data_IF_331700155177
#
_entry.id   IF_331700155177
#
_cell.length_a   1.000
_cell.length_b   1.000
_cell.length_c   1.000
_cell.angle_alpha   90.00
_cell.angle_beta   90.00
_cell.angle_gamma   90.00
#
_symmetry.space_group_name_H-M   'P 1'
#
loop_
_entity.id
_entity.type
_entity.pdbx_description
1 polymer ?
#
# COMPACT_ATOMS: atom_id res chain seq x y z
N UNK A 1 4.92 8.04 21.49
CA UNK A 1 4.54 7.02 21.19
C UNK A 1 5.63 6.09 22.39
N UNK A 2 5.10 5.57 22.50
CA UNK A 2 5.96 4.72 23.80
C UNK A 2 6.84 3.79 23.05
N UNK A 3 7.91 3.05 23.74
CA UNK A 3 9.04 1.98 23.54
C UNK A 3 8.46 1.24 23.57
N UNK A 4 7.45 0.45 24.12
CA UNK A 4 6.47 -0.54 24.80
C UNK A 4 5.28 -0.75 23.50
N UNK A 5 5.08 0.28 23.31
CA UNK A 5 3.85 0.30 22.18
C UNK A 5 4.68 -0.03 21.09
N UNK A 6 5.72 0.44 20.46
CA UNK A 6 6.28 -0.12 19.27
C UNK A 6 6.77 -1.72 19.33
N UNK A 7 7.45 -2.43 20.65
CA UNK A 7 7.53 -3.64 21.07
C UNK A 7 6.41 -4.48 20.73
N UNK A 8 4.97 -3.52 21.39
CA UNK A 8 3.84 -4.99 20.85
C UNK A 8 3.33 -4.76 19.63
N UNK A 9 3.15 -3.67 19.13
CA UNK A 9 3.22 -3.97 17.88
C UNK A 9 3.81 -4.66 16.96
N UNK A 10 5.76 -4.52 17.10
CA UNK A 10 5.96 -5.63 16.61
C UNK A 10 5.95 -6.58 16.84
N UNK A 11 5.65 -7.40 18.06
CA UNK A 11 5.52 -8.41 18.27
C UNK A 11 4.17 -8.93 17.76
N UNK A 12 2.72 -8.28 17.67
CA UNK A 12 1.54 -8.67 17.13
C UNK A 12 1.78 -8.82 15.17
N UNK A 13 2.74 -7.88 14.68
CA UNK A 13 3.29 -8.04 13.74
C UNK A 13 4.22 -9.19 13.07
N UNK A 14 5.09 -10.00 14.20
CA UNK A 14 5.78 -11.37 14.00
C UNK A 14 4.69 -12.12 14.22
N UNK A 15 2.82 -12.18 14.90
CA UNK A 15 2.11 -13.06 14.61
C UNK A 15 1.39 -13.15 13.22
N UNK A 16 1.71 -11.63 12.30
CA UNK A 16 0.59 -11.60 11.30
C UNK A 16 1.06 -12.89 10.48
N UNK A 17 0.41 -13.84 9.56
CA UNK A 17 0.15 -15.03 9.44
C UNK A 17 1.30 -15.22 7.96
N UNK A 18 1.71 -13.82 7.61
CA UNK A 18 2.49 -13.86 6.28
C UNK A 18 3.73 -13.63 6.74
N UNK A 19 4.26 -14.04 7.71
CA UNK A 19 5.44 -13.80 8.45
C UNK A 19 5.67 -15.35 8.60
N UNK A 20 4.66 -16.43 8.69
CA UNK A 20 4.70 -17.93 8.94
C UNK A 20 4.96 -18.26 7.56
N UNK A 21 4.87 -17.75 6.08
CA UNK A 21 5.82 -18.24 4.93
C UNK A 21 7.11 -17.93 5.38
N UNK A 22 7.23 -19.19 6.02
CA UNK A 22 9.16 -19.60 6.18
C UNK A 22 9.81 -19.31 4.98
N UNK A 23 11.18 -18.98 4.86
CA UNK A 23 11.82 -19.18 4.02
C UNK A 23 12.13 -20.30 2.79
N UNK A 24 11.58 -20.44 2.52
CA UNK A 24 11.52 -21.51 1.04
C UNK A 24 12.72 -20.36 -0.04
N UNK A 25 13.42 -21.12 0.22
CA UNK A 25 14.67 -20.74 -1.26
C UNK A 25 13.89 -20.71 -2.05
N UNK A 26 13.29 -19.97 -2.67
CA UNK A 26 12.66 -19.94 -4.59
C UNK A 26 13.41 -20.13 -4.96
N UNK A 27 15.10 -20.82 -4.86
CA UNK A 27 15.62 -21.49 -6.02
C UNK A 27 15.21 -22.11 -6.91
N UNK A 28 14.84 -21.34 -7.96
CA UNK A 28 15.27 -22.25 -9.41
C UNK A 28 14.07 -21.14 -10.52
N UNK A 29 14.05 -20.46 -11.41
CA UNK A 29 13.48 -20.55 -12.75
C UNK A 29 12.45 -19.04 -12.58
N UNK A 30 13.22 -18.26 -13.00
CA UNK A 30 13.32 -17.33 -14.57
C UNK A 30 13.74 -16.34 -14.64
N UNK A 31 14.83 -16.51 -14.93
CA UNK A 31 15.66 -15.05 -15.85
C UNK A 31 15.26 -15.54 -17.60
N UNK A 32 14.55 -13.96 -17.92
CA UNK A 32 14.24 -14.46 -19.26
C UNK A 32 12.63 -14.52 -19.32
N UNK A 33 11.97 -13.40 -18.94
CA UNK A 33 11.17 -12.38 -19.94
C UNK A 33 11.11 -11.14 -20.14
N UNK A 34 12.03 -10.17 -20.23
CA UNK A 34 12.14 -9.37 -20.49
C UNK A 34 10.94 -8.68 -22.08
N UNK A 35 9.79 -7.92 -21.49
CA UNK A 35 8.86 -7.42 -22.61
C UNK A 35 7.86 -8.32 -22.80
N UNK A 36 6.56 -7.94 -21.96
CA UNK A 36 5.04 -7.35 -22.13
C UNK A 36 4.55 -6.33 -21.51
N UNK A 37 4.73 -5.21 -21.56
CA UNK A 37 3.93 -4.16 -21.17
C UNK A 37 3.24 -4.03 -21.94
N UNK A 38 1.41 -5.17 -21.96
CA UNK A 38 0.14 -4.02 -22.16
C UNK A 38 -0.61 -4.57 -21.59
N UNK A 39 -0.96 -3.95 -20.08
CA UNK A 39 -3.04 -3.40 -20.69
C UNK A 39 -2.50 -2.23 -19.47
N UNK A 40 -3.12 -1.57 -19.73
CA UNK A 40 -3.58 0.29 -19.37
C UNK A 40 -3.02 0.51 -17.01
N UNK A 41 -2.73 1.21 -17.23
CA UNK A 41 -2.30 1.80 -15.90
C UNK A 41 -3.27 1.46 -14.67
N UNK A 42 -3.17 0.18 -14.19
CA UNK A 42 -4.16 -0.14 -13.28
C UNK A 42 -3.35 -0.02 -12.13
N UNK A 43 -3.94 0.67 -11.15
CA UNK A 43 -3.74 0.81 -9.68
C UNK A 43 -4.69 0.26 -9.05
N UNK A 44 -3.97 -0.48 -7.68
CA UNK A 44 -4.94 -1.35 -6.58
C UNK A 44 -4.77 -0.18 -5.89
N UNK A 45 -6.20 -0.08 -4.91
CA UNK A 45 -6.05 0.54 -3.81
C UNK A 45 -7.22 0.13 -2.62
N UNK A 46 -6.84 1.18 -1.58
CA UNK A 46 -7.48 0.73 -0.22
C UNK A 46 -7.88 2.08 0.30
N UNK A 47 -9.45 2.62 0.44
CA UNK A 47 -9.61 3.50 0.85
C UNK A 47 -10.28 3.51 2.22
N UNK A 48 -9.59 3.82 3.32
CA UNK A 48 -9.77 3.48 4.75
C UNK A 48 -10.18 4.97 5.06
N UNK A 49 -11.55 4.96 5.76
CA UNK A 49 -12.07 6.18 6.42
C UNK A 49 -12.02 6.36 8.11
N UNK A 50 -11.45 7.20 8.50
CA UNK A 50 -11.74 7.35 9.91
C UNK A 50 -11.81 8.75 10.33
N UNK A 51 -13.20 8.83 11.25
CA UNK A 51 -13.91 10.25 11.56
C UNK A 51 -14.20 10.59 10.21
N UNK A 52 -13.42 12.13 10.16
CA UNK A 52 -14.19 13.35 9.21
C UNK A 52 -12.89 12.67 7.76
N UNK A 53 -11.68 11.87 8.17
CA UNK A 53 -10.74 11.90 6.87
C UNK A 53 -10.46 10.98 6.59
N UNK A 54 -9.25 10.50 5.42
CA UNK A 54 -9.26 9.23 4.70
C UNK A 54 -7.99 8.94 4.55
N UNK A 55 -7.67 7.98 4.80
CA UNK A 55 -6.07 7.16 4.08
C UNK A 55 -6.64 6.56 2.83
N UNK A 56 -5.91 6.79 1.55
CA UNK A 56 -5.94 5.73 0.84
C UNK A 56 -4.07 4.89 0.60
N UNK A 57 -4.43 3.37 0.49
CA UNK A 57 -3.26 2.53 0.35
C UNK A 57 -3.58 2.70 -0.69
N UNK A 58 -2.18 2.80 -1.66
CA UNK A 58 -2.02 2.61 -3.02
C UNK A 58 -0.95 2.18 -3.84
N UNK A 59 -1.05 1.16 -4.89
CA UNK A 59 -0.10 0.44 -5.61
C UNK A 59 -0.12 -0.13 -6.97
N UNK A 60 0.90 -0.18 -7.76
CA UNK A 60 0.94 -0.64 -9.05
C UNK A 60 0.51 -2.06 -9.33
N UNK A 61 0.40 -2.52 -10.76
CA UNK A 61 0.15 -3.73 -10.44
C UNK A 61 0.96 -4.46 -10.25
N UNK A 62 0.01 -5.61 -9.59
CA UNK A 62 0.61 -7.02 -9.25
C UNK A 62 1.31 -7.48 -10.07
N UNK A 63 2.16 -8.21 -9.83
CA UNK A 63 3.02 -9.34 -10.98
C UNK A 63 2.48 -10.39 -11.80
N UNK A 64 2.97 -10.56 -12.62
CA UNK A 64 1.79 -12.52 -13.34
C UNK A 64 2.48 -13.52 -12.58
N UNK A 65 1.69 -14.60 -11.93
CA UNK A 65 2.23 -15.38 -11.72
C UNK A 65 2.54 -15.41 -9.53
N UNK A 66 1.92 -14.27 -9.13
CA UNK A 66 2.18 -13.63 -7.79
C UNK A 66 0.65 -13.01 -7.23
N UNK A 67 0.00 -12.51 -7.91
CA UNK A 67 -1.22 -11.45 -7.69
C UNK A 67 -1.98 -12.24 -6.30
N UNK A 68 -2.22 -13.33 -6.48
CA UNK A 68 -2.92 -13.62 -5.06
C UNK A 68 -2.27 -13.50 -3.64
N UNK A 69 -1.03 -13.62 -3.60
CA UNK A 69 -0.02 -13.44 -2.57
C UNK A 69 0.51 -11.63 -2.26
N UNK A 70 0.53 -11.29 -3.47
CA UNK A 70 0.66 -9.67 -3.04
C UNK A 70 -0.74 -9.10 -2.90
N UNK A 71 -1.56 -9.30 -3.29
CA UNK A 71 -3.45 -8.65 -3.06
C UNK A 71 -3.71 -9.16 -1.51
N UNK A 72 -2.85 -10.50 -1.09
CA UNK A 72 -3.10 -10.68 0.60
C UNK A 72 -1.97 -10.18 1.01
N UNK A 73 -0.98 -9.86 0.75
CA UNK A 73 -0.18 -9.23 1.75
C UNK A 73 -1.10 -7.33 1.48
N UNK A 74 -1.01 -6.93 0.53
CA UNK A 74 -1.66 -5.75 0.42
C UNK A 74 -3.19 -5.63 1.49
N UNK A 75 -3.88 -6.66 0.90
CA UNK A 75 -5.21 -6.72 1.84
C UNK A 75 -4.55 -6.73 3.82
N UNK A 76 -3.80 -7.65 4.31
CA UNK A 76 -3.47 -7.49 5.44
C UNK A 76 -2.71 -6.48 5.75
N UNK A 77 -1.75 -5.32 5.49
CA UNK A 77 -1.56 -4.36 5.52
C UNK A 77 -2.54 -3.23 5.88
N UNK A 78 -3.47 -3.53 4.77
CA UNK A 78 -4.74 -2.60 4.90
C UNK A 78 -5.63 -2.89 6.09
N UNK A 79 -5.85 -4.04 6.59
CA UNK A 79 -6.50 -4.69 7.45
C UNK A 79 -6.23 -4.20 8.91
N UNK A 80 -4.83 -4.03 9.04
CA UNK A 80 -3.73 -4.24 10.07
C UNK A 80 -3.54 -2.34 10.59
N UNK A 81 -3.69 -1.57 9.56
CA UNK A 81 -3.83 -0.04 9.44
C UNK A 81 -5.26 0.08 9.79
N UNK A 82 -6.29 -0.25 9.31
CA UNK A 82 -8.10 0.01 9.89
C UNK A 82 -7.97 -0.61 11.16
N UNK A 83 -7.49 -1.76 11.85
CA UNK A 83 -7.84 -2.15 13.27
C UNK A 83 -6.68 -1.31 13.77
N UNK A 84 -5.82 -0.63 13.74
CA UNK A 84 -4.70 0.23 14.60
C UNK A 84 -4.97 1.58 14.44
N UNK A 85 -6.43 1.86 14.01
CA UNK A 85 -6.96 3.55 13.96
C UNK A 85 -8.74 2.98 13.99
N UNK A 86 -8.67 2.15 14.61
CA UNK A 86 -9.82 1.44 14.92
C UNK A 86 -10.99 1.66 13.94
N UNK A 87 -11.05 1.40 12.89
CA UNK A 87 -12.20 1.12 12.09
C UNK A 87 -11.43 -0.51 12.14
N UNK A 88 -13.45 -1.05 12.25
CA UNK A 88 -13.39 -2.42 12.44
C UNK A 88 -14.13 -3.06 11.19
N UNK A 89 -14.70 -2.25 10.07
CA UNK A 89 -15.24 -2.37 9.16
C UNK A 89 -14.86 -3.06 7.66
N UNK A 90 -13.68 -3.51 7.52
CA UNK A 90 -12.64 -3.69 6.99
C UNK A 90 -12.58 -4.95 6.22
N UNK A 91 -12.81 -5.01 4.90
CA UNK A 91 -13.01 -6.32 4.20
C UNK A 91 -12.31 -6.17 2.79
N UNK A 92 -12.25 -7.45 2.44
CA UNK A 92 -11.35 -7.69 1.07
C UNK A 92 -12.09 -7.43 -0.57
N UNK A 93 -13.19 -7.07 -0.17
CA UNK A 93 -14.36 -6.90 -1.45
C UNK A 93 -13.66 -5.44 -1.79
N UNK A 94 -12.99 -4.65 -0.54
CA UNK A 94 -12.68 -3.02 -0.22
C UNK A 94 -11.73 -2.75 -1.44
N UNK A 95 -10.84 -3.68 -2.07
CA UNK A 95 -9.82 -3.49 -3.02
C UNK A 95 -10.65 -2.58 -4.70
N UNK A 96 -10.16 -1.54 -4.61
CA UNK A 96 -10.13 -0.93 -5.69
C UNK A 96 -9.19 -1.39 -7.04
N UNK A 97 -9.93 -1.33 -8.26
CA UNK A 97 -9.19 -1.59 -9.40
C UNK A 97 -9.22 -0.28 -10.10
N UNK A 98 -8.09 0.54 -10.02
CA UNK A 98 -8.67 1.91 -10.71
C UNK A 98 -7.53 2.33 -11.63
N UNK A 99 -8.21 2.50 -12.96
CA UNK A 99 -7.68 3.23 -14.24
C UNK A 99 -6.68 4.42 -13.35
N UNK A 100 -5.73 4.85 -14.52
CA UNK A 100 -5.59 6.50 -14.54
C UNK A 100 -6.59 7.60 -14.12
N UNK A 101 -7.42 7.19 -14.64
CA UNK A 101 -8.66 8.72 -14.74
C UNK A 101 -9.24 8.33 -13.13
N UNK A 102 -9.95 7.65 -13.12
CA UNK A 102 -10.22 6.93 -12.19
C UNK A 102 -9.70 7.19 -10.44
N UNK A 103 -8.57 6.99 -10.76
CA UNK A 103 -7.53 7.70 -9.50
C UNK A 103 -7.93 8.85 -9.39
N UNK A 104 -7.47 9.72 -10.29
CA UNK A 104 -7.32 11.13 -10.45
C UNK A 104 -8.87 11.70 -10.21
N UNK A 105 -9.84 10.99 -10.30
CA UNK A 105 -10.92 11.67 -10.09
C UNK A 105 -11.11 11.18 -8.21
N UNK A 106 -10.65 10.16 -8.26
CA UNK A 106 -10.71 9.83 -6.28
C UNK A 106 -9.74 10.57 -5.68
N UNK A 107 -8.56 11.22 -6.00
CA UNK A 107 -7.68 12.31 -5.52
C UNK A 107 -8.68 13.78 -5.56
N UNK A 108 -9.42 13.73 -6.18
CA UNK A 108 -9.65 15.59 -6.08
C UNK A 108 -11.34 15.40 -5.83
N UNK A 109 -12.44 14.13 -6.11
CA UNK A 109 -13.33 14.48 -5.35
C UNK A 109 -13.55 14.07 -3.70
N UNK A 110 -13.09 13.43 -3.35
CA UNK A 110 -13.06 12.26 -2.46
C UNK A 110 -11.50 12.54 -1.56
N UNK A 111 -10.90 13.66 -1.31
CA UNK A 111 -9.53 13.59 -1.70
C UNK A 111 -9.44 12.69 0.35
N UNK A 112 -8.05 12.02 -0.35
CA UNK A 112 -7.71 11.55 0.98
C UNK A 112 -6.33 12.84 1.92
N UNK A 113 -6.42 12.37 3.19
CA UNK A 113 -5.86 13.40 3.88
C UNK A 113 -4.16 12.87 3.58
N UNK A 114 -4.17 11.43 3.59
CA UNK A 114 -2.80 10.32 3.32
C UNK A 114 -2.92 9.58 2.89
N UNK A 115 -1.81 9.19 1.47
CA UNK A 115 -1.74 8.51 0.84
C UNK A 115 0.01 7.64 1.14
N UNK A 116 -0.67 6.25 1.18
CA UNK A 116 0.46 5.39 1.41
C UNK A 116 0.57 4.70 0.54
N UNK A 117 1.82 4.83 -0.43
CA UNK A 117 2.21 4.85 -2.02
C UNK A 117 3.52 3.48 -2.20
N UNK A 118 3.03 2.64 -2.48
CA UNK A 118 3.87 1.38 -2.82
C UNK A 118 4.25 1.39 -4.48
N UNK A 119 5.68 1.53 -4.22
CA UNK A 119 6.16 1.04 -5.58
C UNK A 119 6.18 2.76 -6.21
N UNK A 120 5.48 3.83 -6.12
CA UNK A 120 4.99 4.97 -6.57
C UNK A 120 6.02 5.86 -6.15
N UNK A 121 6.60 6.75 -6.89
CA UNK A 121 7.24 7.73 -6.81
C UNK A 121 6.92 9.29 -7.21
N UNK A 122 7.44 10.51 -6.49
CA UNK A 122 6.69 11.63 -6.60
C UNK A 122 6.68 11.98 -7.94
N UNK A 123 7.24 11.57 -8.99
CA UNK A 123 6.81 11.55 -10.13
C UNK A 123 5.71 11.42 -10.91
N UNK A 124 5.34 10.29 -10.80
CA UNK A 124 3.89 10.16 -11.17
C UNK A 124 2.92 10.59 -10.63
N UNK A 125 2.80 11.58 -9.22
CA UNK A 125 1.95 12.28 -8.36
C UNK A 125 2.05 13.81 -9.09
N UNK A 126 3.07 14.24 -9.57
CA UNK A 126 3.26 15.30 -10.57
C UNK A 126 2.59 15.50 -11.99
N UNK A 127 2.37 14.84 -12.43
CA UNK A 127 2.02 14.03 -13.49
C UNK A 127 0.28 14.53 -13.16
N UNK A 128 -0.35 14.10 -12.00
CA UNK A 128 -1.50 14.54 -11.34
C UNK A 128 -1.59 16.07 -11.06
N UNK A 129 -0.69 16.47 -10.77
CA UNK A 129 -0.34 18.34 -10.40
C UNK A 129 -0.64 19.23 -11.85
N UNK A 130 0.03 18.79 -12.96
CA UNK A 130 -0.26 19.02 -14.06
C UNK A 130 -1.71 19.66 -14.68
N UNK A 131 -2.38 18.69 -14.07
CA UNK A 131 -4.41 18.79 -14.24
C UNK A 131 -4.86 20.08 -13.53
N UNK A 132 -4.04 20.95 -12.93
CA UNK A 132 -4.85 22.16 -12.06
C UNK A 132 -5.80 21.50 -11.01
N UNK A 133 -6.24 20.63 -10.59
CA UNK A 133 -7.38 20.08 -9.83
C UNK A 133 -6.56 19.73 -8.44
N UNK A 134 -5.30 19.40 -8.28
CA UNK A 134 -4.55 19.32 -6.64
C UNK A 134 -3.87 20.56 -6.64
N UNK A 135 -3.06 21.16 -7.17
CA UNK A 135 -2.92 22.36 -6.62
C UNK A 135 -3.14 23.13 -4.99
N UNK A 136 -4.26 22.85 -4.96
CA UNK A 136 -4.98 23.37 -3.52
C UNK A 136 -4.63 22.59 -2.67
N UNK A 137 -4.56 21.62 -2.46
CA UNK A 137 -4.82 20.80 -1.63
C UNK A 137 -3.58 19.47 -1.33
N UNK A 138 -2.46 19.62 0.08
CA UNK A 138 -1.19 19.21 0.09
C UNK A 138 -1.56 17.69 0.52
N UNK A 139 -1.35 16.66 -0.57
CA UNK A 139 -1.19 15.46 -0.45
C UNK A 139 -0.32 15.52 0.36
N UNK A 140 -0.61 15.03 1.90
CA UNK A 140 0.32 14.20 2.76
C UNK A 140 0.76 12.56 2.10
N UNK A 141 1.79 12.36 1.32
CA UNK A 141 2.01 11.05 0.62
C UNK A 141 3.36 10.31 1.63
N UNK A 142 3.38 9.67 1.78
CA UNK A 142 4.23 8.50 2.40
C UNK A 142 4.41 7.30 1.15
N UNK A 143 5.93 7.68 0.60
CA UNK A 143 6.39 6.55 -0.54
C UNK A 143 6.54 4.91 0.47
N UNK A 144 6.81 4.10 0.13
CA UNK A 144 6.82 2.64 0.49
C UNK A 144 7.80 1.63 -0.31
N UNK A 145 8.35 0.71 -0.14
CA UNK A 145 8.49 -0.54 -0.99
C UNK A 145 7.40 -0.71 -1.87
N UNK A 146 7.71 -1.35 -3.08
CA UNK A 146 6.83 -2.15 -3.52
C UNK A 146 6.25 -3.05 -3.39
N UNK A 147 4.92 -3.37 -3.67
CA UNK A 147 4.07 -4.59 -3.32
C UNK A 147 4.89 -6.47 -3.32
N UNK A 148 5.10 -6.33 -4.59
CA UNK A 148 6.25 -6.96 -5.33
C UNK A 148 7.85 -7.48 -4.69
N UNK A 149 8.28 -6.50 -4.43
CA UNK A 149 9.72 -6.19 -3.95
C UNK A 149 9.42 -7.11 -2.57
N UNK A 150 8.56 -6.49 -1.93
CA UNK A 150 8.23 -6.62 -0.67
C UNK A 150 7.53 -8.69 -0.18
N UNK A 151 7.22 -8.68 -1.52
CA UNK A 151 7.12 -10.49 -1.46
C UNK A 151 8.77 -11.42 -1.28
N UNK A 152 9.24 -10.74 -2.67
CA UNK A 152 10.52 -11.32 -2.59
C UNK A 152 11.63 -11.05 -1.69
N UNK A 153 11.14 -9.76 -0.75
CA UNK A 153 12.07 -9.39 0.24
C UNK A 153 11.40 -9.28 1.47
N UNK A 154 11.59 -10.03 2.33
CA UNK A 154 10.90 -10.34 3.41
C UNK A 154 11.43 -8.91 4.90
N UNK A 155 12.78 -9.14 4.49
CA UNK A 155 13.77 -8.37 5.58
C UNK A 155 13.23 -6.68 5.21
N UNK A 156 13.10 -6.28 4.06
CA UNK A 156 12.69 -5.35 3.65
C UNK A 156 11.36 -4.79 4.33
N UNK A 157 10.47 -5.46 4.57
CA UNK A 157 9.53 -5.16 5.53
C UNK A 157 9.32 -4.30 6.89
N UNK A 158 10.38 -4.18 6.77
CA UNK A 158 10.49 -3.64 8.47
C UNK A 158 10.40 -1.89 8.12
N UNK A 159 11.18 -1.70 7.36
CA UNK A 159 11.07 -0.37 6.58
C UNK A 159 9.57 0.55 6.02
N UNK A 160 9.02 -0.45 5.59
CA UNK A 160 7.00 -0.14 5.33
C UNK A 160 6.50 -0.14 6.37
N UNK A 161 6.75 -0.83 7.49
CA UNK A 161 6.21 -0.96 8.99
C UNK A 161 6.10 0.80 9.61
N UNK A 162 7.67 1.27 9.73
CA UNK A 162 8.13 2.15 10.33
C UNK A 162 7.14 3.61 9.32
N UNK A 163 6.78 3.39 8.22
CA UNK A 163 6.24 4.11 7.46
C UNK A 163 4.99 4.38 8.03
N UNK A 164 4.40 3.01 8.00
CA UNK A 164 2.66 2.88 8.52
C UNK A 164 2.24 3.09 10.35
N UNK A 165 3.60 2.78 11.13
CA UNK A 165 3.83 3.40 12.33
C UNK A 165 3.47 4.84 12.11
N UNK A 166 4.62 5.62 11.34
CA UNK A 166 4.59 7.23 11.51
C UNK A 166 3.39 7.64 10.98
N UNK A 167 2.49 7.17 9.81
CA UNK A 167 1.54 7.34 9.53
C UNK A 167 0.20 7.02 10.77
N UNK A 168 0.08 5.93 11.53
CA UNK A 168 -1.09 5.74 12.41
C UNK A 168 -0.59 6.93 13.33
N UNK A 169 0.28 7.62 13.92
CA UNK A 169 0.13 8.24 14.81
C UNK A 169 -0.20 9.62 14.39
N UNK A 170 -0.03 9.73 13.03
CA UNK A 170 -0.63 11.24 12.35
C UNK A 170 -2.37 11.27 12.49
N UNK A 171 -2.93 9.95 12.89
CA UNK A 171 -4.51 10.22 12.82
C UNK A 171 -4.80 9.90 13.99
#
# INVERSE_FOLDING_TARGET
MDADYKKRILKELELFPLWKLKDKANDEVLAKETAKFIDVDLFFGFKINYAEESLLLLSQKFLSGTEDAAQDLFLNIAKFISTSIGVDTFQKNHLLRLTKYQLGELLISAKPKYVLAFGLNNQFFEEYKSIDLINNATLNIKHTLDINHLLKNPKDKKLVWENILDLIKAF
#
